data_IF_073591527159
#
_entry.id   IF_073591527159
#
_cell.length_a   1.000
_cell.length_b   1.000
_cell.length_c   1.000
_cell.angle_alpha   90.00
_cell.angle_beta   90.00
_cell.angle_gamma   90.00
#
_symmetry.space_group_name_H-M   'P 1'
#
loop_
_entity.id
_entity.type
_entity.pdbx_description
1 polymer ?
#
# COMPACT_ATOMS: atom_id res chain seq x y z
N UNK A 1 -14.07 -8.82 -22.31
CA UNK A 1 -13.66 -7.25 -22.76
C UNK A 1 -14.42 -6.43 -22.08
N UNK A 2 -15.91 -6.00 -21.99
CA UNK A 2 -17.06 -5.22 -21.13
C UNK A 2 -16.04 -5.13 -19.42
N UNK A 3 -16.12 -6.46 -18.74
CA UNK A 3 -15.25 -6.44 -17.64
C UNK A 3 -14.14 -6.13 -17.06
N UNK A 4 -13.21 -6.24 -18.21
CA UNK A 4 -11.86 -5.32 -18.24
C UNK A 4 -11.83 -4.01 -18.18
N UNK A 5 -12.79 -3.27 -18.97
CA UNK A 5 -13.12 -2.24 -19.48
C UNK A 5 -13.59 -1.34 -18.15
N UNK A 6 -14.95 -2.28 -17.51
CA UNK A 6 -15.01 -1.56 -16.62
C UNK A 6 -14.11 -1.44 -15.01
N UNK A 7 -13.21 -2.45 -14.90
CA UNK A 7 -12.52 -2.30 -14.27
C UNK A 7 -11.59 -1.47 -13.62
N UNK A 8 -10.69 -1.36 -15.34
CA UNK A 8 -10.02 -0.73 -15.17
C UNK A 8 -10.02 1.24 -15.25
N UNK A 9 -11.33 1.29 -15.56
CA UNK A 9 -11.82 2.88 -15.48
C UNK A 9 -11.92 3.04 -14.13
N UNK A 10 -12.61 1.91 -13.02
CA UNK A 10 -13.01 2.13 -11.68
C UNK A 10 -10.86 2.44 -11.20
N UNK A 11 -10.36 1.47 -11.19
CA UNK A 11 -9.44 1.26 -10.96
C UNK A 11 -8.37 2.68 -11.21
N UNK A 12 -8.50 3.85 -12.19
CA UNK A 12 -7.85 5.02 -12.25
C UNK A 12 -8.21 5.87 -11.29
N UNK A 13 -9.40 5.53 -10.25
CA UNK A 13 -9.83 6.42 -8.83
C UNK A 13 -8.96 5.85 -7.68
N UNK A 14 -9.34 4.17 -8.02
CA UNK A 14 -9.31 3.71 -6.77
C UNK A 14 -7.48 3.70 -6.41
N UNK A 15 -6.99 3.81 -7.52
CA UNK A 15 -4.58 3.93 -7.31
C UNK A 15 -4.75 5.02 -6.41
N UNK A 16 -5.99 6.20 -6.21
CA UNK A 16 -5.49 7.33 -5.41
C UNK A 16 -6.58 7.22 -3.79
N UNK A 17 -7.49 6.18 -4.21
CA UNK A 17 -8.16 6.37 -2.97
C UNK A 17 -7.99 5.39 -2.05
N UNK A 18 -7.08 3.88 -2.39
CA UNK A 18 -6.71 2.86 -1.59
C UNK A 18 -5.80 3.35 -0.77
N UNK A 19 -4.08 3.94 -1.41
CA UNK A 19 -3.56 4.53 -0.42
C UNK A 19 -3.76 5.41 0.63
N UNK A 20 -4.67 6.57 0.22
CA UNK A 20 -5.45 7.18 1.14
C UNK A 20 -5.84 7.16 2.03
N UNK A 21 -7.08 5.99 2.25
CA UNK A 21 -7.61 5.28 3.47
C UNK A 21 -6.15 4.15 3.83
N UNK A 22 -5.33 3.69 3.30
CA UNK A 22 -4.63 2.39 4.06
C UNK A 22 -3.14 3.66 5.10
N UNK A 23 -3.55 5.15 4.68
CA UNK A 23 -3.14 5.70 5.16
C UNK A 23 -2.08 5.95 7.17
N UNK A 24 -4.00 6.16 7.34
CA UNK A 24 -4.54 6.15 8.73
C UNK A 24 -4.32 4.42 9.29
N UNK A 25 -4.84 3.46 8.59
CA UNK A 25 -4.75 2.10 9.27
C UNK A 25 -3.27 1.95 9.53
N UNK A 26 -1.96 2.25 8.48
CA UNK A 26 -0.63 2.12 8.98
C UNK A 26 -0.17 2.62 9.71
N UNK A 27 -0.87 4.16 9.84
CA UNK A 27 -0.42 4.62 11.54
C UNK A 27 -1.04 4.12 12.92
N UNK A 28 -2.13 3.75 12.59
CA UNK A 28 -2.48 3.27 13.59
C UNK A 28 -1.82 1.70 14.33
N UNK A 29 -1.41 0.69 13.11
CA UNK A 29 -0.81 -0.31 13.28
C UNK A 29 0.57 0.08 13.72
N UNK A 30 1.47 1.36 13.73
CA UNK A 30 2.62 1.39 14.14
C UNK A 30 3.05 2.59 15.15
N UNK A 31 1.20 3.19 15.18
CA UNK A 31 1.73 3.96 16.41
C UNK A 31 0.69 4.07 17.75
N UNK A 32 -0.33 3.57 17.40
CA UNK A 32 -1.15 3.03 18.43
C UNK A 32 -0.14 2.48 19.89
N UNK A 33 0.18 1.25 19.73
CA UNK A 33 0.83 0.79 21.15
C UNK A 33 1.71 1.09 21.53
N UNK A 34 2.55 2.39 20.98
CA UNK A 34 3.56 3.52 21.47
C UNK A 34 2.79 4.73 22.42
N UNK A 35 1.07 5.27 21.80
CA UNK A 35 0.36 5.45 22.42
C UNK A 35 -0.21 5.64 23.71
N UNK A 36 -0.59 4.40 23.42
CA UNK A 36 -1.40 4.10 24.37
C UNK A 36 -0.16 3.26 25.80
N UNK A 37 1.14 3.26 25.23
CA UNK A 37 2.16 2.45 26.74
C UNK A 37 2.12 1.13 26.44
N UNK A 38 1.85 -0.07 25.27
CA UNK A 38 1.27 -0.95 25.61
C UNK A 38 2.75 -1.52 25.00
N UNK A 39 3.31 -0.99 24.06
CA UNK A 39 4.70 -1.45 24.06
C UNK A 39 5.67 -1.50 25.08
N UNK A 40 5.28 -1.23 25.96
CA UNK A 40 6.52 -1.45 27.14
C UNK A 40 6.40 -3.20 26.90
N UNK A 41 5.07 -3.28 27.22
CA UNK A 41 4.74 -4.86 27.71
C UNK A 41 5.27 -5.78 26.74
N UNK A 42 5.59 -5.44 25.15
CA UNK A 42 5.51 -5.94 24.18
C UNK A 42 7.31 -6.29 23.99
N UNK A 43 7.61 -5.29 24.31
CA UNK A 43 9.36 -5.63 24.33
C UNK A 43 9.64 -6.25 26.01
N UNK A 44 9.27 -6.09 26.61
CA UNK A 44 9.05 -7.51 27.89
C UNK A 44 9.41 -8.59 27.53
N UNK A 45 8.49 -9.18 26.52
CA UNK A 45 8.64 -10.49 26.44
C UNK A 45 8.52 -11.00 24.78
N UNK A 46 9.26 -9.62 24.23
CA UNK A 46 9.17 -10.34 22.41
C UNK A 46 10.73 -9.38 22.03
N UNK A 47 11.11 -9.89 21.28
CA UNK A 47 12.03 -8.91 20.46
C UNK A 47 11.64 -7.99 20.09
N UNK A 48 12.15 -6.92 19.48
CA UNK A 48 11.63 -6.11 18.49
C UNK A 48 11.77 -5.89 17.16
N UNK A 49 12.06 -7.12 16.96
CA UNK A 49 12.38 -7.51 15.19
C UNK A 49 10.94 -8.61 15.10
N UNK A 50 10.80 -9.17 16.35
CA UNK A 50 9.25 -10.28 16.07
C UNK A 50 7.99 -9.28 16.35
N UNK A 51 8.23 -8.16 16.95
CA UNK A 51 7.05 -7.32 17.28
C UNK A 51 7.36 -6.23 15.72
N UNK A 52 8.10 -5.75 15.10
CA UNK A 52 8.01 -5.61 14.08
C UNK A 52 7.39 -6.59 12.87
N UNK A 53 7.65 -8.02 12.70
CA UNK A 53 7.22 -8.39 12.22
C UNK A 53 6.25 -9.19 11.91
N UNK A 54 5.30 -9.13 13.30
CA UNK A 54 4.03 -9.08 13.43
C UNK A 54 3.13 -7.97 13.24
N UNK A 55 3.64 -6.51 13.33
CA UNK A 55 2.80 -5.71 12.42
C UNK A 55 3.06 -5.17 11.27
N UNK A 56 4.41 -5.84 10.48
CA UNK A 56 4.33 -5.90 8.73
C UNK A 56 3.65 -7.22 8.59
N UNK A 57 2.91 -8.27 9.10
CA UNK A 57 1.99 -9.31 9.19
C UNK A 57 0.55 -8.85 8.70
N UNK A 58 0.20 -8.14 10.11
CA UNK A 58 -1.23 -7.49 10.68
C UNK A 58 -1.18 -6.27 8.88
N UNK A 59 -0.11 -5.25 8.85
CA UNK A 59 -0.51 -4.45 7.96
C UNK A 59 -1.08 -5.80 6.56
N UNK A 60 -0.26 -6.58 5.72
CA UNK A 60 -0.47 -6.96 4.48
C UNK A 60 -1.47 -7.60 5.03
N UNK A 61 -1.92 -9.05 5.56
CA UNK A 61 -3.40 -9.13 6.56
C UNK A 61 -4.21 -8.24 6.00
N UNK A 62 -4.69 -7.29 6.50
CA UNK A 62 -5.59 -5.70 6.68
C UNK A 62 -5.92 -5.35 4.97
N UNK A 63 -4.33 -5.01 4.39
CA UNK A 63 -4.53 -4.19 3.26
C UNK A 63 -5.04 -5.33 2.19
N UNK A 64 -4.96 -7.04 1.94
CA UNK A 64 -5.28 -7.96 1.34
C UNK A 64 -7.02 -8.30 1.72
N UNK A 65 -7.16 -8.07 2.96
CA UNK A 65 -8.77 -8.37 3.28
C UNK A 65 -9.52 -7.00 2.60
N UNK A 66 -8.71 -5.42 2.85
CA UNK A 66 -9.64 -4.69 1.96
C UNK A 66 -9.62 -4.46 0.75
N UNK A 67 -8.29 -4.80 -0.09
CA UNK A 67 -8.70 -5.41 -1.26
C UNK A 67 -9.81 -6.09 -1.69
N UNK A 68 -9.56 -7.30 -1.52
CA UNK A 68 -10.62 -8.36 -1.45
C UNK A 68 -11.77 -7.91 -1.87
N UNK A 69 -12.74 -7.01 -0.63
CA UNK A 69 -13.62 -6.32 -0.12
C UNK A 69 -13.86 -5.14 -1.65
N UNK A 70 -13.35 -4.57 -2.17
CA UNK A 70 -13.12 -3.54 -3.15
C UNK A 70 -13.59 -4.33 -4.39
N UNK A 71 -12.70 -5.11 -4.51
CA UNK A 71 -13.11 -6.11 -5.48
C UNK A 71 -13.98 -6.30 -5.41
N UNK A 72 -14.62 -7.58 -4.90
CA UNK A 72 -15.74 -8.02 -4.24
C UNK A 72 -16.97 -7.03 -4.34
N UNK A 73 -17.22 -6.05 -4.33
CA UNK A 73 -18.44 -4.69 -4.39
C UNK A 73 -18.44 -4.41 -5.86
N UNK A 74 -16.88 -4.06 -6.42
CA UNK A 74 -16.83 -3.64 -7.79
C UNK A 74 -17.07 -4.92 -8.78
N UNK A 75 -16.98 -6.23 -9.04
CA UNK A 75 -17.41 -7.29 -9.46
C UNK A 75 -19.13 -7.23 -9.31
N UNK A 76 -19.63 -7.36 -7.71
CA UNK A 76 -21.01 -6.91 -7.56
C UNK A 76 -21.78 -6.08 -8.12
N UNK A 77 -21.31 -4.70 -8.05
CA UNK A 77 -21.64 -3.51 -9.26
C UNK A 77 -21.84 -3.85 -10.97
N UNK A 78 -20.94 -4.35 -11.18
CA UNK A 78 -20.74 -5.03 -12.82
C UNK A 78 -22.20 -6.20 -13.07
N UNK A 79 -21.99 -7.20 -12.12
CA UNK A 79 -22.84 -8.16 -11.86
C UNK A 79 -24.36 -7.76 -12.23
N UNK A 80 -24.68 -6.48 -11.10
CA UNK A 80 -25.71 -5.52 -11.88
C UNK A 80 -26.29 -4.87 -12.80
N UNK A 81 -24.93 -4.68 -13.08
CA UNK A 81 -25.43 -3.73 -14.32
C UNK A 81 -25.62 -3.87 -15.84
N UNK A 82 -24.81 -5.37 -15.77
CA UNK A 82 -24.75 -6.54 -17.31
C UNK A 82 -25.92 -7.67 -16.68
N UNK A 83 -26.51 -7.66 -16.02
CA UNK A 83 -27.86 -8.28 -16.31
C UNK A 83 -27.07 -9.97 -15.89
N UNK A 84 -26.18 -10.46 -14.92
CA UNK A 84 -25.19 -11.06 -14.13
C UNK A 84 -24.37 -11.83 -15.90
N UNK A 85 -23.66 -11.52 -16.34
CA UNK A 85 -23.24 -12.24 -17.29
C UNK A 85 -21.41 -12.63 -16.97
N UNK A 86 -20.98 -13.71 -16.56
CA UNK A 86 -20.03 -13.69 -16.12
C UNK A 86 -18.91 -14.35 -16.90
N UNK A 87 -18.63 -14.23 -18.26
CA UNK A 87 -17.27 -14.40 -18.54
C UNK A 87 -16.56 -13.80 -18.68
N UNK A 88 -15.55 -14.64 -17.66
CA UNK A 88 -13.92 -14.49 -17.86
C UNK A 88 -13.45 -13.72 -16.70
N UNK A 89 -14.16 -12.89 -16.03
CA UNK A 89 -14.20 -12.38 -14.59
C UNK A 89 -12.99 -12.50 -13.30
N UNK A 90 -12.71 -13.99 -13.21
CA UNK A 90 -12.03 -14.77 -12.42
C UNK A 90 -10.93 -14.82 -12.52
N UNK A 91 -10.35 -14.89 -13.80
CA UNK A 91 -9.13 -14.63 -14.04
C UNK A 91 -8.20 -13.85 -13.80
N UNK A 92 -9.20 -12.13 -14.67
CA UNK A 92 -9.07 -11.08 -14.43
C UNK A 92 -8.77 -10.19 -13.16
N UNK A 93 -9.74 -10.50 -12.52
CA UNK A 93 -9.66 -10.17 -11.06
C UNK A 93 -8.61 -10.67 -10.44
N UNK A 94 -8.29 -11.65 -9.68
CA UNK A 94 -6.95 -12.47 -9.35
C UNK A 94 -5.63 -11.53 -9.89
N UNK A 95 -5.69 -11.43 -11.07
CA UNK A 95 -4.33 -10.59 -11.82
C UNK A 95 -4.49 -9.14 -11.17
N UNK A 96 -5.54 -8.21 -11.67
CA UNK A 96 -5.53 -7.12 -11.25
C UNK A 96 -5.45 -7.07 -9.80
N UNK A 97 -5.75 -7.75 -9.08
CA UNK A 97 -5.77 -7.65 -7.46
C UNK A 97 -4.40 -8.10 -6.82
N UNK A 98 -4.15 -9.27 -7.06
CA UNK A 98 -2.66 -9.36 -7.53
C UNK A 98 -1.65 -8.28 -7.51
N UNK A 99 -1.79 -7.56 -8.80
CA UNK A 99 -0.98 -6.52 -9.17
C UNK A 99 -0.76 -4.90 -8.62
N UNK A 100 -2.43 -4.83 -7.77
CA UNK A 100 -2.65 -3.76 -7.12
C UNK A 100 -1.87 -4.23 -6.25
N UNK A 101 -1.85 -5.40 -5.39
CA UNK A 101 -1.00 -5.78 -4.00
C UNK A 101 0.39 -5.37 -4.05
N UNK A 102 0.82 -5.90 -4.93
CA UNK A 102 2.19 -5.82 -5.47
C UNK A 102 2.56 -3.68 -5.59
N UNK A 103 1.97 -3.69 -6.75
CA UNK A 103 2.24 -1.87 -6.32
C UNK A 103 2.29 -1.42 -4.89
N UNK A 104 1.44 -1.65 -4.17
CA UNK A 104 1.08 -0.76 -3.17
C UNK A 104 2.16 -1.21 -1.84
N UNK A 105 3.36 -2.04 -2.37
CA UNK A 105 4.51 -2.42 -1.17
C UNK A 105 5.41 -1.32 -1.11
N UNK A 106 5.57 -0.63 -1.99
CA UNK A 106 6.59 0.37 -1.52
C UNK A 106 6.38 1.72 -0.94
N UNK A 107 4.74 1.89 -1.18
CA UNK A 107 4.53 2.85 -0.70
C UNK A 107 3.40 2.58 1.00
N UNK A 108 3.29 1.28 1.23
CA UNK A 108 3.49 0.84 2.40
C UNK A 108 4.47 0.93 3.17
N UNK A 109 5.81 0.55 2.74
CA UNK A 109 6.74 0.64 3.83
C UNK A 109 7.09 1.73 3.92
N UNK A 110 7.10 2.91 2.61
CA UNK A 110 7.12 4.43 2.99
C UNK A 110 6.56 4.94 3.80
N UNK A 111 4.72 4.39 3.88
CA UNK A 111 4.14 5.05 5.39
C UNK A 111 4.56 4.01 6.43
N UNK A 112 4.71 2.69 6.39
CA UNK A 112 5.64 2.46 7.80
C UNK A 112 6.96 3.04 8.50
N UNK A 113 7.58 3.52 7.32
CA UNK A 113 8.83 4.52 7.90
C UNK A 113 8.52 6.26 8.36
N UNK A 114 7.55 6.34 7.74
CA UNK A 114 7.02 7.70 8.37
C UNK A 114 6.14 7.55 9.82
N UNK A 115 5.57 6.46 9.61
CA UNK A 115 4.99 5.94 11.28
C UNK A 115 6.23 5.64 12.10
N UNK A 116 7.35 5.36 12.44
CA UNK A 116 8.03 4.83 12.96
C UNK A 116 8.87 6.30 13.39
N UNK A 117 8.70 7.41 12.22
CA UNK A 117 9.83 8.91 12.30
C UNK A 117 8.97 9.08 13.37
N UNK A 118 7.47 9.25 12.81
CA UNK A 118 6.62 10.89 13.56
C UNK A 118 5.52 10.26 14.52
N UNK A 119 5.06 10.97 15.38
CA UNK A 119 3.80 10.67 16.31
C UNK A 119 2.70 11.41 15.48
N UNK A 120 2.79 12.05 14.85
CA UNK A 120 1.57 12.60 13.81
C UNK A 120 1.43 11.69 12.25
N UNK A 121 1.85 10.77 12.50
CA UNK A 121 2.27 9.61 11.65
C UNK A 121 1.03 9.64 10.38
N UNK A 122 -0.34 9.85 10.84
CA UNK A 122 -1.25 9.19 9.43
C UNK A 122 -1.59 10.41 8.79
N UNK A 123 -1.73 11.87 9.16
CA UNK A 123 -1.61 13.16 8.20
C UNK A 123 -0.28 13.63 7.91
N UNK A 124 0.56 12.91 8.26
CA UNK A 124 1.65 12.78 7.15
C UNK A 124 2.40 11.99 6.05
N UNK A 125 1.84 10.73 6.65
CA UNK A 125 1.37 9.85 5.37
C UNK A 125 0.98 10.51 4.44
N UNK A 126 -0.69 11.10 4.22
CA UNK A 126 -1.13 11.29 3.67
C UNK A 126 -1.24 13.20 2.79
N UNK A 127 -0.30 13.76 3.64
CA UNK A 127 0.96 14.74 2.50
C UNK A 127 1.66 14.56 2.18
N UNK A 128 2.42 13.89 2.66
CA UNK A 128 3.77 12.86 1.69
C UNK A 128 2.87 12.13 0.10
N UNK A 129 2.09 11.40 0.90
CA UNK A 129 1.16 10.90 -0.82
C UNK A 129 0.54 12.05 -1.65
N UNK A 130 -0.15 12.83 -0.98
CA UNK A 130 -0.73 13.69 -1.99
C UNK A 130 0.66 14.59 -2.23
N UNK A 131 1.15 14.85 -1.75
CA UNK A 131 2.94 15.53 -2.50
C UNK A 131 3.06 15.02 -3.77
N UNK A 132 3.09 13.66 -3.42
CA UNK A 132 4.08 12.54 -4.71
C UNK A 132 3.05 12.69 -5.63
N UNK A 133 1.62 12.84 -5.29
CA UNK A 133 0.58 12.71 -6.49
C UNK A 133 0.90 14.11 -7.13
N UNK A 134 0.68 15.05 -6.58
CA UNK A 134 0.93 16.63 -6.85
C UNK A 134 2.42 16.84 -7.81
N UNK A 135 3.28 15.89 -7.64
CA UNK A 135 4.33 15.47 -8.46
C UNK A 135 4.21 15.12 -10.20
N UNK A 136 3.10 14.98 -10.29
CA UNK A 136 2.64 14.44 -11.91
C UNK A 136 2.39 15.95 -12.16
N UNK A 137 2.34 16.72 -11.68
CA UNK A 137 2.15 18.49 -12.61
C UNK A 137 3.58 18.99 -12.42
N UNK A 138 4.69 18.40 -11.88
CA UNK A 138 6.30 18.46 -11.93
C UNK A 138 6.78 17.55 -13.51
N UNK A 139 7.83 18.29 -14.03
CA UNK A 139 8.52 17.09 -15.29
C UNK A 139 8.35 15.91 -15.35
N UNK A 140 8.04 15.32 -16.07
CA UNK A 140 7.52 13.42 -16.27
C UNK A 140 8.83 12.95 -15.56
N UNK A 141 10.25 13.44 -15.20
CA UNK A 141 11.33 12.97 -15.16
C UNK A 141 11.02 12.61 -13.67
N UNK A 142 10.71 13.42 -12.95
CA UNK A 142 10.79 12.92 -11.32
C UNK A 142 9.20 12.01 -11.27
N UNK A 143 8.13 11.72 -11.39
CA UNK A 143 7.40 10.77 -11.69
C UNK A 143 7.82 9.83 -11.90
N UNK A 144 8.72 9.34 -12.83
CA UNK A 144 9.41 7.82 -13.05
C UNK A 144 10.27 7.32 -12.55
N UNK A 145 10.42 8.18 -11.44
CA UNK A 145 11.56 7.51 -10.24
C UNK A 145 10.59 7.12 -8.76
N UNK A 146 9.39 7.84 -9.12
CA UNK A 146 8.59 7.66 -7.69
C UNK A 146 8.16 5.76 -7.52
N UNK A 147 7.73 5.81 -6.45
CA UNK A 147 6.70 4.67 -6.33
C UNK A 147 5.21 4.69 -6.37
N UNK A 148 4.64 5.90 -6.91
CA UNK A 148 3.42 6.03 -7.44
C UNK A 148 3.78 5.22 -9.27
N UNK A 149 4.74 5.05 -9.64
CA UNK A 149 5.08 4.85 -11.49
C UNK A 149 4.60 3.35 -11.18
N UNK A 150 4.31 2.44 -9.98
CA UNK A 150 4.01 0.81 -9.68
C UNK A 150 2.57 1.07 -10.05
N UNK A 151 1.85 2.03 -9.56
CA UNK A 151 0.49 2.27 -9.32
C UNK A 151 -0.23 2.27 -10.81
N UNK A 152 0.84 3.57 -11.46
CA UNK A 152 0.41 4.34 -12.74
C UNK A 152 0.77 2.56 -13.93
N UNK A 153 2.02 2.34 -14.34
CA UNK A 153 2.50 1.67 -15.36
C UNK A 153 1.95 0.11 -15.00
N UNK A 154 1.76 -0.70 -13.53
CA UNK A 154 1.69 -1.99 -13.62
C UNK A 154 0.05 -1.92 -13.35
N UNK A 155 -0.79 -1.37 -12.37
CA UNK A 155 -1.94 -1.54 -12.63
C UNK A 155 -3.02 -0.80 -13.49
N UNK A 156 -2.50 0.35 -14.14
CA UNK A 156 -3.58 0.74 -15.33
C UNK A 156 -3.02 0.49 -16.32
N UNK A 157 -1.73 0.55 -16.85
CA UNK A 157 -1.13 0.54 -18.14
C UNK A 157 -0.94 -0.71 -18.08
N UNK A 158 -0.64 -1.64 -17.46
CA UNK A 158 -0.33 -2.98 -17.26
C UNK A 158 1.05 -3.36 -18.05
N UNK A 159 1.83 -2.24 -18.10
CA UNK A 159 3.20 -2.29 -18.45
C UNK A 159 4.41 -2.68 -17.54
N UNK A 160 5.25 -3.45 -18.45
CA UNK A 160 5.99 -3.89 -17.36
C UNK A 160 7.72 -4.26 -17.98
N UNK A 161 8.49 -2.79 -17.33
CA UNK A 161 9.37 -3.08 -18.29
C UNK A 161 10.71 -3.15 -17.62
N UNK A 162 11.60 -3.90 -17.62
CA UNK A 162 12.64 -4.71 -16.72
C UNK A 162 13.47 -3.53 -15.84
N UNK A 163 13.07 -2.25 -16.29
CA UNK A 163 13.60 -1.16 -15.18
C UNK A 163 12.87 -1.28 -14.17
N UNK A 164 11.76 -1.60 -14.34
CA UNK A 164 10.15 -0.98 -13.56
C UNK A 164 10.58 -2.13 -12.22
N UNK A 165 11.10 -3.50 -12.61
CA UNK A 165 11.06 -4.31 -11.87
C UNK A 165 12.27 -4.40 -10.71
N UNK A 166 13.44 -3.81 -11.18
CA UNK A 166 14.36 -3.49 -10.90
C UNK A 166 14.31 -2.63 -9.54
N UNK A 167 13.85 -1.56 -10.09
CA UNK A 167 13.54 -0.36 -9.26
C UNK A 167 12.55 -0.98 -8.05
N UNK A 168 11.45 -1.39 -8.61
CA UNK A 168 10.23 -1.97 -7.42
C UNK A 168 11.55 -2.62 -6.18
N UNK A 169 12.03 -3.59 -6.84
CA UNK A 169 12.67 -4.44 -6.27
C UNK A 169 13.75 -3.84 -5.37
N UNK A 170 14.50 -3.01 -5.85
CA UNK A 170 15.54 -2.03 -4.50
C UNK A 170 14.49 -1.13 -3.96
N UNK A 171 13.45 -0.29 -4.15
CA UNK A 171 12.93 0.37 -3.11
C UNK A 171 12.29 -0.86 -2.09
N UNK A 172 11.75 -1.90 -2.08
CA UNK A 172 11.20 -2.80 -1.10
C UNK A 172 12.57 -3.01 -0.29
N UNK A 173 13.42 -3.64 -0.94
CA UNK A 173 14.47 -4.11 0.31
C UNK A 173 15.26 -3.08 0.66
N UNK A 174 15.26 -1.75 0.20
CA UNK A 174 16.22 -0.51 0.75
C UNK A 174 15.34 -0.21 2.06
N UNK A 175 13.34 0.01 1.65
CA UNK A 175 12.61 0.67 2.56
C UNK A 175 12.72 -0.20 3.77
N UNK A 176 12.17 -1.82 3.37
CA UNK A 176 11.97 -3.11 4.85
C UNK A 176 13.38 -3.00 5.02
N UNK A 177 14.61 -2.96 4.91
CA UNK A 177 15.68 -2.72 5.40
C UNK A 177 15.75 -1.34 6.85
N UNK A 178 15.57 -0.48 5.90
CA UNK A 178 15.57 0.65 6.40
C UNK A 178 14.17 0.57 7.99
N UNK A 179 12.97 0.56 7.45
CA UNK A 179 11.90 0.26 8.51
C UNK A 179 12.27 -0.72 10.22
N UNK A 180 13.02 -1.89 9.81
CA UNK A 180 13.68 -2.95 10.46
C UNK A 180 14.79 -2.20 11.17
N UNK A 181 15.45 -1.00 10.41
CA UNK A 181 16.59 -0.54 11.48
C UNK A 181 16.06 0.47 12.33
N UNK A 182 15.55 1.13 11.98
CA UNK A 182 14.51 2.24 12.68
C UNK A 182 14.15 2.03 13.86
N UNK A 183 13.11 0.98 13.55
CA UNK A 183 12.26 0.67 14.50
C UNK A 183 13.05 0.06 15.70
N UNK A 184 13.73 -1.12 14.83
CA UNK A 184 14.71 -1.57 16.30
C UNK A 184 15.61 -0.86 17.09
N UNK A 185 15.69 0.70 16.79
CA UNK A 185 16.47 1.59 17.21
C UNK A 185 15.61 2.65 18.23
N UNK A 186 14.22 2.45 17.54
CA UNK A 186 13.67 3.90 18.16
C UNK A 186 13.31 3.75 19.94
N UNK A 187 13.66 4.99 20.44
CA UNK A 187 13.39 4.72 21.51
C UNK A 187 12.21 4.81 21.85
N UNK A 188 12.35 4.32 23.58
CA UNK A 188 10.53 4.21 23.55
C UNK A 188 10.58 4.93 24.74
N UNK A 189 10.38 6.58 24.31
CA UNK A 189 10.31 7.28 25.39
C UNK A 189 8.91 7.27 26.16
N UNK A 190 9.16 6.96 27.44
CA UNK A 190 8.07 6.63 28.59
C UNK A 190 7.18 7.29 28.71
#
# INVERSE_FOLDING_TARGET
MLYCGFLKSNLETQIFVIPIILAPVVSDIFTQDYRSGCMKFFLLYKNRKEVFAAKAAALVFITESMLLLVFAVLTTIYLCRNGGQVYGWKAELLKEAALFTAALVPVLLIYAMICILFKNSGIICILVFLLVIMSDFIPRVLGDVTPRRFLWEWVLNNRYHSSDIVLFLAYSIFFAFMDIRLFVRKEILC
#
